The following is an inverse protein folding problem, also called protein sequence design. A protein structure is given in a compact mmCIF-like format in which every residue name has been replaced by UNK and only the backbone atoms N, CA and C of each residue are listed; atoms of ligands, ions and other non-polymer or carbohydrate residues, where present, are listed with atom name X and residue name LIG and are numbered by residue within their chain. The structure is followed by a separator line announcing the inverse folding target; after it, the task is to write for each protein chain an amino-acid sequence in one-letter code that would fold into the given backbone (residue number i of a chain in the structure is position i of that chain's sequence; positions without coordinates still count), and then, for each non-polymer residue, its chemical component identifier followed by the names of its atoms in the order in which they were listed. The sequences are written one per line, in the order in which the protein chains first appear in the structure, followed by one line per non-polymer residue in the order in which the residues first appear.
data_IF_472745848468
#
_entry.id   IF_472745848468
#
_cell.length_a   1.000
_cell.length_b   1.000
_cell.length_c   1.000
_cell.angle_alpha   90.00
_cell.angle_beta   90.00
_cell.angle_gamma   90.00
#
_symmetry.space_group_name_H-M   'P 1'
#
loop_
_entity.id
_entity.type
_entity.pdbx_description
1 polymer ?
#
# COMPACT_ATOMS: atom_id res chain seq x y z
N UNK A 1 -24.10 -25.15 -1.67
CA UNK A 1 -24.05 -23.93 -0.68
C UNK A 1 -24.66 -22.44 -1.47
N UNK A 2 -25.02 -21.48 -0.56
CA UNK A 2 -25.81 -20.04 -1.05
C UNK A 2 -24.12 -19.15 -0.24
N UNK A 3 -23.95 -19.03 -1.95
CA UNK A 3 -22.46 -18.34 -1.44
C UNK A 3 -22.71 -16.79 -1.21
N UNK A 4 -23.22 -17.03 -0.16
CA UNK A 4 -23.50 -15.01 0.44
C UNK A 4 -23.17 -15.28 1.92
N UNK A 5 -22.01 -14.36 1.70
CA UNK A 5 -20.84 -14.14 3.13
C UNK A 5 -22.09 -14.42 4.18
N UNK A 6 -21.62 -14.78 5.16
CA UNK A 6 -22.47 -14.85 6.64
C UNK A 6 -22.26 -12.99 6.95
N UNK A 7 -23.15 -12.68 7.25
CA UNK A 7 -23.89 -10.87 7.95
C UNK A 7 -23.50 -11.13 9.33
N UNK A 8 -22.91 -10.30 9.88
CA UNK A 8 -23.23 -9.99 11.26
C UNK A 8 -23.86 -8.88 11.36
N UNK A 9 -24.75 -8.42 12.23
CA UNK A 9 -25.22 -7.09 12.51
C UNK A 9 -24.81 -6.39 13.80
N UNK A 10 -24.63 -5.21 13.93
CA UNK A 10 -23.96 -4.26 15.26
C UNK A 10 -25.12 -3.19 14.87
N UNK A 11 -25.66 -2.83 16.13
CA UNK A 11 -26.53 -1.79 16.33
C UNK A 11 -25.69 -0.32 16.83
N UNK A 12 -26.08 0.58 15.80
CA UNK A 12 -25.05 1.70 15.92
C UNK A 12 -25.25 2.65 17.58
N UNK A 13 -24.20 2.85 18.18
CA UNK A 13 -24.21 2.80 19.65
C UNK A 13 -25.19 4.32 19.95
N UNK A 14 -25.08 5.51 18.96
CA UNK A 14 -25.55 6.77 18.93
C UNK A 14 -26.94 6.83 18.56
N UNK A 15 -27.33 6.19 17.27
CA UNK A 15 -29.11 6.50 16.78
C UNK A 15 -29.79 5.02 16.72
N UNK A 16 -29.02 3.66 17.40
CA UNK A 16 -29.99 2.43 17.78
C UNK A 16 -30.90 1.99 16.78
N UNK A 17 -30.66 2.69 15.16
CA UNK A 17 -31.68 2.00 14.27
C UNK A 17 -31.67 0.96 13.87
N UNK A 18 -32.64 -0.04 13.56
CA UNK A 18 -33.11 -1.29 12.75
C UNK A 18 -33.00 -0.73 11.21
N UNK A 19 -32.46 -2.05 10.71
CA UNK A 19 -32.88 -1.88 8.92
C UNK A 19 -33.91 -0.98 8.43
N UNK A 20 -33.86 -0.37 7.77
CA UNK A 20 -35.32 0.54 7.19
C UNK A 20 -34.79 1.35 5.77
N UNK A 21 -35.56 1.69 5.29
CA UNK A 21 -35.13 2.10 3.67
C UNK A 21 -34.83 3.59 3.56
N UNK A 22 -35.37 4.08 4.86
CA UNK A 22 -34.88 5.79 5.09
C UNK A 22 -33.10 5.64 5.87
N UNK A 23 -32.96 4.58 6.29
CA UNK A 23 -31.37 4.82 6.68
C UNK A 23 -30.31 4.25 5.74
N UNK A 24 -29.16 5.01 6.02
CA UNK A 24 -27.77 4.20 5.94
C UNK A 24 -27.43 3.40 6.29
N UNK A 25 -26.58 1.80 5.65
CA UNK A 25 -25.89 0.64 5.64
C UNK A 25 -24.97 1.15 5.71
N UNK A 26 -23.94 1.22 6.73
CA UNK A 26 -22.45 0.91 6.48
C UNK A 26 -22.29 -0.73 6.78
N UNK A 27 -21.15 -1.03 5.73
CA UNK A 27 -20.96 -2.54 5.45
C UNK A 27 -19.29 -2.56 5.72
N UNK A 28 -18.89 -3.26 6.68
CA UNK A 28 -17.24 -3.30 6.61
C UNK A 28 -16.95 -5.09 6.59
N UNK A 29 -16.19 -5.39 5.85
CA UNK A 29 -15.00 -6.42 5.80
C UNK A 29 -14.41 -6.91 7.18
N UNK A 30 -14.88 -7.94 7.66
CA UNK A 30 -13.43 -8.74 8.59
C UNK A 30 -13.16 -9.51 8.09
N UNK A 31 -11.82 -9.54 8.54
CA UNK A 31 -10.82 -10.60 8.44
C UNK A 31 -11.64 -12.40 8.05
N UNK A 32 -11.35 -12.76 8.03
CA UNK A 32 -11.86 -14.41 7.06
C UNK A 32 -13.20 -13.92 6.86
N UNK A 33 -13.65 -13.10 5.55
CA UNK A 33 -14.93 -12.90 5.07
C UNK A 33 -15.98 -12.34 5.57
N UNK A 34 -16.17 -12.44 6.73
CA UNK A 34 -17.31 -12.34 7.51
C UNK A 34 -17.67 -10.25 7.08
N UNK A 35 -19.10 -9.95 6.62
CA UNK A 35 -19.64 -9.02 6.92
C UNK A 35 -19.79 -8.02 7.58
N UNK A 36 -19.71 -7.11 8.09
CA UNK A 36 -20.72 -6.37 9.52
C UNK A 36 -21.35 -5.60 9.45
N UNK A 37 -22.48 -5.14 9.32
CA UNK A 37 -23.15 -4.54 9.04
C UNK A 37 -23.82 -3.12 10.05
N UNK A 38 -23.69 -2.32 10.21
CA UNK A 38 -24.69 -1.11 10.67
C UNK A 38 -25.73 -0.20 9.85
N UNK A 39 -26.41 0.56 10.72
CA UNK A 39 -27.53 1.11 10.17
C UNK A 39 -27.81 2.25 11.14
N UNK A 40 -27.82 3.64 10.06
CA UNK A 40 -27.67 4.90 10.67
C UNK A 40 -28.89 5.43 10.33
N UNK A 41 -29.73 6.62 10.96
CA UNK A 41 -30.40 7.75 10.87
C UNK A 41 -29.39 8.20 9.81
N UNK A 42 -30.53 9.20 8.93
CA UNK A 42 -29.55 10.57 8.58
C UNK A 42 -29.03 11.47 9.46
N UNK A 43 -29.87 11.59 10.10
CA UNK A 43 -28.84 13.10 11.33
C UNK A 43 -28.15 12.40 12.28
N UNK A 44 -27.57 10.34 12.09
CA UNK A 44 -26.81 9.64 13.55
C UNK A 44 -25.13 10.59 13.02
N UNK A 45 -24.85 11.20 14.47
CA UNK A 45 -23.34 11.90 14.63
C UNK A 45 -22.51 10.58 14.66
N UNK A 46 -22.58 9.47 15.00
CA UNK A 46 -21.76 8.67 14.02
C UNK A 46 -21.48 8.57 12.68
N UNK A 47 -22.19 8.57 12.13
CA UNK A 47 -22.34 8.56 10.26
C UNK A 47 -21.61 9.94 10.13
N UNK A 48 -21.86 10.97 10.07
CA UNK A 48 -21.38 12.34 10.23
C UNK A 48 -20.19 12.17 10.14
N UNK A 49 -19.92 11.95 11.62
CA UNK A 49 -18.11 11.93 11.74
C UNK A 49 -17.61 10.61 10.83
N UNK A 50 -18.25 9.78 10.17
CA UNK A 50 -17.30 8.47 9.43
C UNK A 50 -17.36 9.31 7.94
N UNK A 51 -18.11 9.92 7.73
CA UNK A 51 -18.29 10.54 6.09
C UNK A 51 -17.42 11.84 6.49
N UNK A 52 -17.20 12.68 7.18
CA UNK A 52 -16.58 13.56 7.77
C UNK A 52 -14.82 12.89 7.82
N UNK A 53 -14.58 12.21 8.50
CA UNK A 53 -12.78 11.37 8.29
C UNK A 53 -12.86 10.43 6.92
N UNK A 54 -14.02 10.58 5.95
CA UNK A 54 -13.48 9.44 5.19
C UNK A 54 -13.07 10.45 3.78
N UNK A 55 -13.90 11.76 3.92
CA UNK A 55 -13.59 12.85 3.13
C UNK A 55 -12.46 13.49 3.14
N UNK A 56 -11.74 13.78 4.67
CA UNK A 56 -10.34 14.40 4.65
C UNK A 56 -9.93 13.41 4.78
N UNK A 57 -10.21 11.85 5.07
CA UNK A 57 -8.63 10.87 4.54
C UNK A 57 -8.06 11.01 2.88
N UNK A 58 -9.86 10.78 2.26
CA UNK A 58 -9.35 10.79 0.30
C UNK A 58 -8.73 11.65 0.74
N UNK A 59 -8.72 13.12 1.24
CA UNK A 59 -8.51 14.06 0.43
C UNK A 59 -6.92 14.11 0.94
N UNK A 60 -6.63 13.78 2.11
CA UNK A 60 -5.21 13.97 2.39
C UNK A 60 -3.94 13.10 1.51
N UNK A 61 -4.86 11.77 1.20
CA UNK A 61 -4.14 11.07 0.28
C UNK A 61 -4.17 11.44 -1.50
N UNK A 62 -4.96 12.22 -1.82
CA UNK A 62 -5.02 13.21 -2.79
C UNK A 62 -3.81 13.80 -2.81
N UNK A 63 -3.97 14.74 -2.25
CA UNK A 63 -2.62 15.70 -1.70
C UNK A 63 -1.50 15.23 -1.35
N UNK A 64 -1.19 13.89 -0.92
CA UNK A 64 0.34 13.31 -1.01
C UNK A 64 0.36 12.49 -2.21
N UNK A 65 -0.50 12.18 -2.92
CA UNK A 65 -0.15 11.94 -4.29
C UNK A 65 -0.07 12.90 -5.62
N UNK A 66 -0.89 14.14 -5.26
CA UNK A 66 -0.61 14.51 -6.01
C UNK A 66 1.20 15.32 -5.91
N UNK A 67 1.16 15.68 -4.86
CA UNK A 67 2.58 16.43 -4.20
C UNK A 67 3.85 15.25 -4.50
N UNK A 68 3.63 14.08 -4.61
CA UNK A 68 4.61 12.82 -4.34
C UNK A 68 5.07 13.06 -6.28
N UNK A 69 3.40 13.15 -6.83
CA UNK A 69 3.72 13.03 -8.51
C UNK A 69 4.61 14.17 -8.80
N UNK A 70 4.36 15.58 -8.70
CA UNK A 70 4.96 16.95 -8.68
C UNK A 70 6.78 16.46 -8.76
N UNK A 71 6.99 16.26 -7.25
CA UNK A 71 8.70 16.04 -7.16
C UNK A 71 8.94 14.62 -7.32
N UNK A 72 8.27 13.74 -7.48
CA UNK A 72 9.65 12.37 -8.40
C UNK A 72 10.19 12.53 -9.25
N UNK A 73 9.48 13.51 -10.57
CA UNK A 73 10.46 13.11 -11.39
C UNK A 73 11.99 13.93 -11.19
N UNK A 74 11.82 14.62 -10.10
CA UNK A 74 13.12 15.84 -10.00
C UNK A 74 14.07 15.37 -8.85
N UNK A 75 13.75 14.29 -8.25
CA UNK A 75 14.38 13.30 -7.04
C UNK A 75 14.69 12.62 -7.76
N UNK A 76 13.99 12.00 -8.13
CA UNK A 76 14.80 10.56 -9.42
C UNK A 76 16.28 11.79 -10.14
N UNK A 77 16.10 12.44 -11.12
CA UNK A 77 17.26 13.00 -11.66
C UNK A 77 18.54 13.09 -10.55
N UNK A 78 17.94 13.80 -9.55
CA UNK A 78 19.00 14.05 -8.50
C UNK A 78 19.58 12.79 -7.86
N UNK A 79 18.91 11.86 -7.48
CA UNK A 79 18.94 10.54 -7.27
C UNK A 79 20.63 9.82 -8.61
N UNK A 80 19.59 10.08 -9.79
CA UNK A 80 20.69 9.40 -10.51
C UNK A 80 22.29 10.54 -10.91
N UNK A 81 21.95 11.67 -10.78
CA UNK A 81 23.14 12.63 -10.92
C UNK A 81 24.10 12.05 -9.60
N UNK A 82 23.79 11.99 -8.35
CA UNK A 82 24.23 11.38 -7.31
C UNK A 82 24.88 9.96 -7.66
N UNK A 83 24.23 8.91 -7.84
CA UNK A 83 24.76 7.65 -8.14
C UNK A 83 25.86 7.56 -9.62
N UNK A 84 25.92 8.66 -10.37
CA UNK A 84 26.57 8.91 -11.61
C UNK A 84 27.91 9.08 -10.83
N UNK A 85 27.58 10.05 -10.00
CA UNK A 85 29.18 11.08 -8.64
C UNK A 85 29.63 9.89 -8.19
N UNK A 86 29.35 8.30 -7.59
CA UNK A 86 30.31 7.65 -7.07
C UNK A 86 31.47 7.33 -7.74
N UNK A 87 32.10 6.77 -7.27
CA UNK A 87 33.88 6.19 -7.48
C UNK A 87 33.78 4.95 -8.16
N UNK A 88 33.74 4.79 -9.16
CA UNK A 88 34.08 3.67 -10.19
C UNK A 88 34.58 2.83 -9.10
N UNK A 89 34.33 1.23 -8.64
CA UNK A 89 34.78 0.05 -7.23
C UNK A 89 34.42 0.45 -5.98
N UNK A 90 33.84 1.00 -5.62
CA UNK A 90 33.05 1.35 -4.40
C UNK A 90 32.42 0.37 -4.41
N UNK A 91 32.71 -0.32 -3.19
CA UNK A 91 31.90 -1.59 -2.16
C UNK A 91 30.49 -1.17 -2.13
N UNK A 92 30.06 -0.32 -2.61
CA UNK A 92 28.60 -0.25 -2.18
C UNK A 92 27.77 -0.11 -3.77
N UNK A 93 28.81 -0.46 -4.79
CA UNK A 93 28.16 -0.36 -6.29
C UNK A 93 27.30 -1.10 -6.07
N UNK A 94 26.60 -2.23 -5.81
CA UNK A 94 25.73 -2.85 -5.60
C UNK A 94 24.60 -2.60 -5.34
N UNK A 95 24.81 -2.02 -3.80
CA UNK A 95 23.53 -1.61 -3.72
C UNK A 95 22.89 0.23 -4.26
N UNK A 96 24.04 0.75 -4.95
CA UNK A 96 23.74 1.99 -5.49
C UNK A 96 22.93 1.58 -7.05
N UNK A 97 23.40 0.92 -7.91
CA UNK A 97 22.71 0.11 -8.72
C UNK A 97 21.37 -0.63 -8.69
N UNK A 98 20.98 -1.16 -7.52
CA UNK A 98 19.95 -1.64 -7.08
C UNK A 98 18.86 -0.69 -6.94
N UNK A 99 19.22 0.43 -5.85
CA UNK A 99 18.13 1.59 -5.44
C UNK A 99 18.21 1.97 -7.03
N UNK A 100 19.28 1.94 -7.91
CA UNK A 100 18.61 3.02 -8.94
C UNK A 100 17.37 2.17 -9.57
N UNK A 101 17.98 1.08 -10.55
CA UNK A 101 16.70 0.14 -10.88
C UNK A 101 15.43 0.65 -10.44
N UNK A 102 15.52 0.28 -8.73
CA UNK A 102 14.06 0.10 -8.35
C UNK A 102 13.18 1.62 -8.72
N UNK A 103 13.95 2.51 -8.25
CA UNK A 103 13.53 3.59 -8.38
C UNK A 103 12.76 3.90 -10.00
N UNK A 104 13.89 3.26 -10.84
CA UNK A 104 13.58 3.45 -12.41
C UNK A 104 12.33 2.44 -12.35
N UNK A 105 12.08 1.50 -12.27
CA UNK A 105 10.57 0.84 -12.27
C UNK A 105 9.82 1.06 -11.76
N UNK A 106 10.16 1.91 -10.15
CA UNK A 106 8.89 3.13 -9.77
C UNK A 106 8.63 4.17 -10.88
N UNK A 107 9.17 4.87 -11.39
CA UNK A 107 8.78 5.75 -12.65
C UNK A 107 8.49 5.57 -13.94
N UNK A 108 8.41 3.83 -14.60
CA UNK A 108 8.16 3.42 -15.23
C UNK A 108 6.94 2.59 -14.92
N UNK A 109 6.30 2.74 -13.81
CA UNK A 109 4.60 2.47 -13.14
C UNK A 109 4.37 3.46 -12.89
N UNK A 110 3.06 3.01 -13.38
CA UNK A 110 1.68 3.89 -13.35
C UNK A 110 0.81 3.55 -11.67
N UNK A 111 2.09 2.89 -11.00
CA UNK A 111 1.32 2.53 -9.84
C UNK A 111 2.54 2.00 -8.98
N UNK A 112 1.88 1.11 -7.83
CA UNK A 112 3.39 0.62 -6.98
C UNK A 112 4.45 -0.97 -7.77
N UNK A 113 5.40 -0.70 -7.72
CA UNK A 113 6.12 -2.08 -8.18
C UNK A 113 5.53 -3.12 -7.07
N UNK A 114 5.26 -4.13 -7.51
CA UNK A 114 4.93 -4.99 -6.91
C UNK A 114 5.87 -5.69 -6.66
N UNK A 115 5.70 -6.73 -5.79
CA UNK A 115 6.88 -7.56 -5.22
C UNK A 115 7.36 -8.87 -5.61
N UNK A 116 6.87 -9.31 -6.32
CA UNK A 116 7.71 -9.90 -7.53
C UNK A 116 8.99 -9.40 -8.19
N UNK A 117 8.46 -8.11 -8.86
CA UNK A 117 9.72 -7.31 -9.33
C UNK A 117 10.59 -6.65 -8.51
N UNK A 118 10.31 -6.48 -7.37
CA UNK A 118 11.41 -6.38 -6.50
C UNK A 118 12.06 -7.43 -6.20
N UNK A 119 11.82 -8.75 -6.03
CA UNK A 119 12.90 -9.64 -5.86
C UNK A 119 13.47 -9.56 -6.91
N UNK A 120 13.07 -10.05 -7.82
CA UNK A 120 13.91 -9.92 -9.24
C UNK A 120 15.30 -9.25 -9.43
N UNK A 121 14.62 -7.93 -8.80
CA UNK A 121 16.10 -6.83 -8.93
C UNK A 121 16.78 -7.29 -7.35
N UNK A 122 16.41 -7.21 -6.53
CA UNK A 122 17.12 -7.53 -5.55
C UNK A 122 18.21 -8.59 -5.65
N UNK A 123 17.24 -10.07 -6.14
CA UNK A 123 18.03 -11.08 -6.83
C UNK A 123 19.47 -11.21 -7.40
N UNK A 124 18.82 -10.13 -8.48
CA UNK A 124 20.30 -9.69 -9.68
C UNK A 124 21.59 -8.96 -8.84
N UNK A 125 21.28 -8.27 -7.91
CA UNK A 125 22.02 -7.15 -7.68
C UNK A 125 22.72 -8.12 -5.82
N UNK A 126 22.02 -9.19 -5.64
CA UNK A 126 22.26 -9.74 -4.66
C UNK A 126 21.78 -11.23 -4.55
N UNK A 127 22.68 -11.89 -5.55
CA UNK A 127 22.60 -13.60 -5.46
C UNK A 127 22.71 -14.02 -4.11
N UNK A 128 22.01 -15.07 -4.02
CA UNK A 128 22.30 -15.62 -3.00
C UNK A 128 23.33 -16.69 -2.70
N UNK A 129 24.13 -16.41 -1.80
CA UNK A 129 25.47 -17.11 -1.82
C UNK A 129 25.53 -18.76 -2.12
N UNK A 130 25.98 -19.44 -3.07
CA UNK A 130 25.92 -20.86 -3.37
C UNK A 130 26.77 -21.56 -2.41
N UNK A 131 26.09 -22.49 -2.05
CA UNK A 131 27.32 -23.27 -1.13
C UNK A 131 28.05 -23.60 -1.70
N UNK A 132 29.47 -23.65 -1.03
CA UNK A 132 31.02 -23.72 -1.74
C UNK A 132 30.72 -25.33 -1.31
N UNK A 133 30.53 -25.49 -2.80
CA UNK A 133 31.58 -27.19 -3.15
C UNK A 133 32.64 -28.07 -1.71
N UNK A 134 33.43 -26.78 -1.69
CA UNK A 134 34.72 -27.56 -1.34
C UNK A 134 34.52 -27.50 0.34
N UNK A 135 33.48 -27.05 0.92
CA UNK A 135 33.04 -27.29 2.27
C UNK A 135 32.45 -28.53 2.70
N UNK A 136 32.87 -29.38 2.66
CA UNK A 136 32.91 -31.09 2.95
C UNK A 136 33.14 -30.17 4.71
N UNK A 137 31.70 -30.75 5.30
CA UNK A 137 31.92 -30.64 6.84
C UNK A 137 32.60 -31.67 7.35
N UNK A 138 33.59 -31.59 8.06
CA UNK A 138 34.44 -32.69 8.99
C UNK A 138 33.55 -32.97 9.88
#
# INVERSE_FOLDING_TARGET
MSDVPETERDDCTDCFVLPGSGNTRISYLKNAGTVRDTWHTPDCPALAIMHINAEEGSRRIQEEEDWARGVFPAAHERLKQAAAAMPAGTAARPFIDALAELVQAQADATGFVVLPRWAEILERHFPPELPDPDHITD
#
